data_IF_412409946558
#
_entry.id   IF_412409946558
#
_cell.length_a   1.000
_cell.length_b   1.000
_cell.length_c   1.000
_cell.angle_alpha   90.00
_cell.angle_beta   90.00
_cell.angle_gamma   90.00
#
_symmetry.space_group_name_H-M   'P 1'
#
loop_
_entity.id
_entity.type
_entity.pdbx_description
1 polymer ?
#
# COMPACT_ATOMS: atom_id res chain seq x y z
N UNK A 1 11.51 8.18 -8.74
CA UNK A 1 10.46 7.44 -8.69
C UNK A 1 9.01 7.54 -9.23
N UNK A 2 7.96 6.88 -9.99
CA UNK A 2 6.96 6.99 -9.56
C UNK A 2 5.88 5.62 -10.18
N UNK A 3 4.68 5.42 -9.80
CA UNK A 3 4.06 4.31 -9.58
C UNK A 3 3.09 4.89 -10.37
N UNK A 4 2.43 3.30 -11.48
CA UNK A 4 1.09 3.90 -11.90
C UNK A 4 -0.01 2.58 -12.01
N UNK A 5 -1.10 2.54 -11.15
CA UNK A 5 -1.88 1.52 -10.97
C UNK A 5 -2.31 1.15 -12.68
N UNK A 6 -3.07 -0.28 -12.98
CA UNK A 6 -3.45 -0.15 -14.17
C UNK A 6 -4.68 -1.44 -13.60
N UNK A 7 -5.62 -1.22 -14.87
CA UNK A 7 -6.74 -2.33 -14.95
C UNK A 7 -6.71 -3.74 -15.36
N UNK A 8 -5.21 -3.86 -15.61
CA UNK A 8 -4.92 -5.01 -16.31
C UNK A 8 -4.51 -5.69 -14.74
N UNK A 9 -4.44 -5.66 -13.95
CA UNK A 9 -4.35 -6.09 -12.35
C UNK A 9 -2.61 -5.68 -11.84
N UNK A 10 -2.06 -4.63 -12.76
CA UNK A 10 -0.29 -4.72 -12.18
C UNK A 10 -0.39 -3.19 -12.08
N UNK A 11 0.90 -3.40 -11.33
CA UNK A 11 1.00 -1.38 -10.66
C UNK A 11 2.44 -1.59 -11.36
N UNK A 12 2.83 -0.69 -12.09
CA UNK A 12 4.00 -0.53 -12.66
C UNK A 12 5.00 0.85 -12.24
N UNK A 13 6.14 0.27 -12.07
CA UNK A 13 7.26 1.32 -11.12
C UNK A 13 8.13 2.38 -12.62
N UNK A 14 8.40 3.24 -12.38
CA UNK A 14 8.77 3.92 -13.31
C UNK A 14 10.34 5.10 -13.00
N UNK A 15 10.96 5.19 -13.49
CA UNK A 15 12.22 6.13 -13.05
C UNK A 15 12.18 6.96 -13.98
N UNK A 16 11.61 8.21 -13.13
CA UNK A 16 11.41 10.04 -13.76
C UNK A 16 12.25 10.37 -15.18
N UNK A 17 14.22 9.51 -14.65
CA UNK A 17 15.26 9.76 -16.03
C UNK A 17 14.74 8.88 -16.97
N UNK A 18 14.64 8.03 -16.84
CA UNK A 18 14.16 6.89 -18.32
C UNK A 18 12.35 6.50 -18.33
N UNK A 19 11.89 6.95 -18.63
CA UNK A 19 10.56 6.81 -19.26
C UNK A 19 10.41 6.10 -19.98
N UNK A 20 11.32 5.19 -20.92
CA UNK A 20 10.98 4.69 -21.99
C UNK A 20 10.84 3.10 -21.48
N UNK A 21 11.04 2.72 -20.16
CA UNK A 21 10.72 1.04 -19.82
C UNK A 21 10.37 1.31 -18.76
N UNK A 22 9.41 0.47 -17.93
CA UNK A 22 9.17 0.54 -16.53
C UNK A 22 10.14 -0.30 -15.82
N UNK A 23 10.54 0.34 -14.78
CA UNK A 23 11.70 -0.12 -13.43
C UNK A 23 11.67 -1.74 -13.55
N UNK A 24 10.04 -1.68 -12.50
CA UNK A 24 9.55 -3.05 -12.08
C UNK A 24 8.64 -2.97 -13.09
N UNK A 25 7.68 -4.40 -12.59
CA UNK A 25 5.85 -4.78 -12.99
C UNK A 25 5.66 -5.28 -11.51
N UNK A 26 4.89 -4.81 -10.41
CA UNK A 26 4.08 -5.61 -9.47
C UNK A 26 2.64 -6.57 -10.04
N UNK A 27 2.76 -7.37 -9.91
CA UNK A 27 1.73 -8.37 -10.57
C UNK A 27 1.84 -9.50 -9.35
N UNK A 28 0.77 -10.08 -9.37
CA UNK A 28 0.40 -11.48 -8.64
C UNK A 28 -0.76 -11.66 -8.65
N UNK A 29 -1.23 -11.92 -7.10
CA UNK A 29 -3.05 -11.90 -6.74
C UNK A 29 -3.46 -10.35 -6.38
N UNK A 30 -3.50 -9.47 -7.27
CA UNK A 30 -3.87 -8.21 -7.19
C UNK A 30 -5.05 -8.17 -8.59
N UNK A 31 -5.78 -6.98 -8.15
CA UNK A 31 -7.14 -6.40 -8.97
C UNK A 31 -6.63 -5.20 -9.83
N UNK A 32 -7.75 -4.49 -9.84
CA UNK A 32 -7.28 -3.35 -10.67
C UNK A 32 -6.82 -2.28 -9.97
N UNK A 33 -5.76 -1.87 -10.17
CA UNK A 33 -5.05 -0.83 -8.68
C UNK A 33 -6.22 0.79 -9.50
N UNK A 34 -6.45 1.38 -7.78
CA UNK A 34 -7.34 2.38 -8.25
C UNK A 34 -6.66 3.69 -7.44
N UNK A 35 -5.97 3.38 -6.56
CA UNK A 35 -5.34 4.47 -5.92
C UNK A 35 -3.63 4.11 -4.87
N UNK A 36 -2.71 5.11 -5.68
CA UNK A 36 -1.23 4.54 -4.92
C UNK A 36 -0.82 5.38 -4.00
N UNK A 37 0.08 5.26 -2.93
CA UNK A 37 0.50 5.77 -1.15
C UNK A 37 1.78 6.14 -1.37
N UNK A 38 2.71 6.89 -1.34
CA UNK A 38 3.83 6.21 -0.89
C UNK A 38 3.82 6.68 0.65
N UNK A 39 4.55 5.85 1.69
CA UNK A 39 5.04 6.84 2.76
C UNK A 39 5.83 8.06 2.62
N UNK A 40 6.10 8.91 3.43
CA UNK A 40 6.30 10.10 3.53
C UNK A 40 8.24 9.77 3.49
N UNK A 41 8.51 8.94 4.13
CA UNK A 41 10.04 7.90 4.98
C UNK A 41 10.31 7.14 3.25
N UNK A 42 9.33 7.00 2.17
CA UNK A 42 9.92 6.27 0.88
C UNK A 42 10.16 4.82 1.19
N UNK A 43 9.78 4.24 2.54
CA UNK A 43 10.06 3.10 3.15
C UNK A 43 8.69 1.98 2.40
N UNK A 44 7.93 2.32 2.67
CA UNK A 44 6.28 1.66 1.89
C UNK A 44 5.60 2.41 0.40
N UNK A 45 5.04 1.38 0.16
CA UNK A 45 4.22 2.04 -0.95
C UNK A 45 2.97 0.78 -0.57
N UNK A 46 1.58 1.77 -0.72
CA UNK A 46 0.31 1.21 -0.22
C UNK A 46 -0.50 1.21 -1.96
N UNK A 47 -0.93 0.27 -2.05
CA UNK A 47 -1.94 0.16 -3.36
C UNK A 47 -3.02 -0.30 -2.82
N UNK A 48 -4.51 0.22 -3.80
CA UNK A 48 -5.72 -0.40 -3.14
C UNK A 48 -6.01 -0.66 -4.62
N UNK A 49 -7.40 -2.01 -4.83
CA UNK A 49 -8.16 -2.12 -5.21
C UNK A 49 -9.30 -1.41 -4.95
N UNK A 50 -10.54 -1.45 -5.67
CA UNK A 50 -11.46 -1.21 -6.05
C UNK A 50 -12.49 -1.35 -5.07
N UNK A 51 -12.44 -2.51 -4.09
CA UNK A 51 -12.60 -2.95 -3.09
C UNK A 51 -11.99 -4.15 -2.55
N UNK A 52 -12.56 -4.24 -1.21
CA UNK A 52 -11.73 -5.35 -0.38
C UNK A 52 -10.14 -5.35 0.18
N UNK A 53 -9.90 -4.93 -1.05
CA UNK A 53 -8.02 -5.29 -0.78
C UNK A 53 -7.18 -3.62 -0.49
N UNK A 54 -6.64 -4.01 0.04
CA UNK A 54 -5.35 -3.12 0.13
C UNK A 54 -3.78 -3.75 0.43
N UNK A 55 -2.74 -3.53 -0.88
CA UNK A 55 -1.26 -4.08 -0.62
C UNK A 55 -0.54 -3.00 -0.20
N UNK A 56 0.11 -3.48 0.78
CA UNK A 56 1.81 -2.52 1.48
C UNK A 56 2.60 -3.46 0.69
N UNK A 57 3.45 -2.89 0.11
CA UNK A 57 5.13 -3.36 0.36
C UNK A 57 6.09 -2.63 0.46
N UNK A 58 7.23 -3.53 0.67
CA UNK A 58 8.38 -2.44 1.34
C UNK A 58 9.67 -2.38 0.28
N UNK A 59 9.85 -0.95 -0.02
CA UNK A 59 10.35 -0.41 -1.09
C UNK A 59 11.59 -1.03 -0.80
N UNK A 60 12.18 -1.16 0.33
CA UNK A 60 13.61 -1.41 0.58
C UNK A 60 13.99 -2.83 0.69
N UNK A 61 12.81 -3.86 0.00
CA UNK A 61 13.11 -5.15 -0.32
C UNK A 61 12.64 -5.33 -1.48
N UNK A 62 13.24 -4.28 -2.32
CA UNK A 62 12.71 -4.16 -4.00
C UNK A 62 11.48 -5.23 -4.10
N UNK A 63 10.31 -4.61 -3.15
CA UNK A 63 8.31 -4.98 -3.91
C UNK A 63 8.78 -6.27 -3.66
N UNK A 64 10.09 -7.13 -3.60
CA UNK A 64 9.66 -8.74 -2.59
C UNK A 64 8.56 -9.12 -1.39
N UNK A 65 8.72 -7.96 -0.70
CA UNK A 65 7.75 -8.12 0.80
C UNK A 65 6.71 -7.45 0.66
N UNK A 66 5.39 -8.40 0.71
CA UNK A 66 3.73 -7.64 0.68
C UNK A 66 3.35 -7.78 2.05
N UNK A 67 1.98 -7.31 2.63
CA UNK A 67 1.16 -7.43 2.84
C UNK A 67 -0.12 -6.66 2.63
N UNK A 68 -0.96 -8.30 2.87
CA UNK A 68 -2.19 -7.54 2.25
C UNK A 68 -3.30 -7.08 3.40
N UNK A 69 -4.23 -6.46 3.31
CA UNK A 69 -5.09 -6.12 3.87
C UNK A 69 -6.31 -5.98 3.59
N UNK A 70 -7.27 -6.92 4.16
CA UNK A 70 -8.67 -7.75 3.68
C UNK A 70 -9.78 -6.91 4.75
N UNK A 71 -10.52 -6.18 3.74
CA UNK A 71 -11.87 -5.93 4.24
C UNK A 71 -13.09 -5.86 3.70
N UNK A 72 -14.33 -5.72 3.70
CA UNK A 72 -15.23 -5.67 3.05
C UNK A 72 -15.95 -4.29 2.84
N UNK A 73 -15.86 -4.01 1.62
CA UNK A 73 -16.20 -3.04 0.78
C UNK A 73 -15.49 -2.14 0.12
N UNK A 74 -16.70 -1.21 -0.54
CA UNK A 74 -14.95 -0.48 -1.76
C UNK A 74 -14.30 0.62 -0.78
N UNK A 75 -13.37 0.89 -1.49
CA UNK A 75 -12.06 1.65 -1.17
C UNK A 75 -12.20 2.79 -1.62
N UNK A 76 -12.74 4.20 -0.96
CA UNK A 76 -12.82 5.39 -1.25
C UNK A 76 -11.56 6.08 -1.04
N UNK A 77 -10.66 5.69 -0.29
CA UNK A 77 -9.19 6.17 -0.49
C UNK A 77 -7.95 5.61 0.58
N UNK A 78 -6.92 6.59 0.19
CA UNK A 78 -5.91 5.95 2.05
C UNK A 78 -5.14 6.92 1.68
N UNK A 79 -4.49 7.26 2.73
CA UNK A 79 -3.38 8.30 3.30
C UNK A 79 -2.36 7.91 4.40
N UNK A 80 -1.16 7.90 3.97
CA UNK A 80 -0.09 7.76 4.96
C UNK A 80 -0.37 9.16 6.04
N UNK A 81 0.14 9.25 7.08
CA UNK A 81 0.24 10.13 8.00
C UNK A 81 1.76 10.47 7.51
N UNK A 82 1.89 11.79 8.14
CA UNK A 82 2.88 12.68 7.83
C UNK A 82 4.11 11.90 8.41
N UNK A 83 4.01 11.41 9.88
CA UNK A 83 5.07 10.95 10.51
C UNK A 83 5.52 9.62 10.14
N UNK A 84 4.42 8.62 9.11
CA UNK A 84 4.53 7.09 8.74
C UNK A 84 4.31 6.30 9.57
N UNK A 85 3.93 6.88 10.36
CA UNK A 85 3.11 5.76 11.69
C UNK A 85 1.59 5.38 11.29
N UNK A 86 1.27 6.17 10.25
CA UNK A 86 -0.10 5.39 10.56
C UNK A 86 -0.22 5.58 8.96
N UNK A 87 -1.37 4.61 8.38
CA UNK A 87 -1.75 4.50 7.39
C UNK A 87 -3.73 4.41 7.77
N UNK A 88 -4.48 5.76 7.44
CA UNK A 88 -6.05 5.62 6.88
C UNK A 88 -6.44 5.26 5.63
N UNK A 89 -7.17 4.10 5.97
CA UNK A 89 -8.30 3.67 4.71
C UNK A 89 -9.73 4.44 4.63
N UNK A 90 -10.15 4.90 3.99
CA UNK A 90 -11.53 4.94 4.00
C UNK A 90 -12.41 3.90 3.09
N UNK A 91 -13.25 3.90 3.85
CA UNK A 91 -13.98 2.09 2.94
C UNK A 91 -15.38 2.54 3.41
N UNK A 92 -16.16 2.19 2.23
CA UNK A 92 -17.56 2.32 1.86
C UNK A 92 -18.44 1.26 1.88
N UNK A 93 -19.71 0.92 2.01
CA UNK A 93 -20.27 0.17 1.70
C UNK A 93 -22.28 1.22 1.55
N UNK A 94 -23.24 -0.23 0.55
CA UNK A 94 -24.56 0.69 0.98
C UNK A 94 -24.99 1.54 2.14
N UNK A 95 -24.53 1.05 3.24
CA UNK A 95 -24.88 1.19 4.79
C UNK A 95 -24.29 1.99 5.51
N UNK A 96 -23.03 1.68 5.19
CA UNK A 96 -21.81 2.25 6.45
C UNK A 96 -20.56 3.14 5.91
N UNK A 97 -20.27 4.35 6.32
CA UNK A 97 -19.21 4.56 5.92
C UNK A 97 -17.73 4.65 6.65
N UNK A 98 -17.05 4.11 6.77
CA UNK A 98 -15.57 4.11 7.89
C UNK A 98 -14.50 4.49 7.53
N UNK A 99 -14.00 5.06 8.05
CA UNK A 99 -12.14 5.43 8.25
C UNK A 99 -11.79 4.67 9.61
N UNK A 100 -10.32 3.56 8.30
CA UNK A 100 -9.80 2.72 9.57
C UNK A 100 -8.47 3.34 9.44
N UNK A 101 -7.93 3.00 10.71
CA UNK A 101 -6.29 3.56 10.78
C UNK A 101 -6.10 2.40 11.54
N UNK A 102 -4.58 2.27 10.41
CA UNK A 102 -3.32 1.08 10.40
C UNK A 102 -2.08 1.18 11.57
N UNK A 103 -1.88 1.50 12.53
CA UNK A 103 -0.69 1.72 12.94
C UNK A 103 0.34 0.87 13.02
N UNK A 104 1.93 1.69 12.47
CA UNK A 104 2.38 0.70 12.29
C UNK A 104 3.05 0.02 13.34
N UNK A 105 3.08 -1.45 13.06
CA UNK A 105 3.99 -2.22 14.72
C UNK A 105 5.17 -2.21 14.62
N UNK A 106 5.73 -1.31 15.76
CA UNK A 106 7.36 -1.77 15.76
C UNK A 106 7.69 -3.10 16.78
N UNK A 107 8.37 -3.71 16.74
CA UNK A 107 8.76 -4.91 17.19
C UNK A 107 10.04 -4.49 18.10
N UNK A 108 9.64 -3.78 19.00
CA UNK A 108 11.24 -4.32 20.24
C UNK A 108 11.31 -5.26 20.61
N UNK A 109 12.39 -5.43 19.90
CA UNK A 109 13.44 -7.09 20.06
C UNK A 109 13.86 -6.87 21.61
N UNK A 110 14.13 -5.82 22.66
CA UNK A 110 14.79 -5.49 23.68
C UNK A 110 13.87 -5.97 24.94
N UNK A 111 12.36 -6.37 24.88
CA UNK A 111 11.60 -6.49 25.63
C UNK A 111 11.35 -8.05 26.04
N UNK A 112 11.82 -8.60 25.07
CA UNK A 112 11.37 -10.22 25.41
C UNK A 112 12.53 -10.75 25.12
N UNK A 113 13.16 -10.17 25.55
CA UNK A 113 14.68 -10.90 26.74
C UNK A 113 14.75 -11.11 28.25
N UNK A 114 13.84 -10.71 28.67
CA UNK A 114 13.52 -10.68 30.50
C UNK A 114 12.63 -11.83 30.19
N UNK A 115 12.36 -12.97 30.46
CA UNK A 115 11.90 -13.85 31.12
C UNK A 115 12.28 -15.47 30.42
#
# INVERSE_FOLDING_TARGET
MFATGNQDKTCRLWDVRNLSSSVAVLRGNLGAIRSIRFSSDGRFMAIAEPADFVHIFDVGSDYSKRQELDFFGEISGMSFSPDTESLFVGIWDRTYGSLLQYNRRHNYSYLDSFF
#
